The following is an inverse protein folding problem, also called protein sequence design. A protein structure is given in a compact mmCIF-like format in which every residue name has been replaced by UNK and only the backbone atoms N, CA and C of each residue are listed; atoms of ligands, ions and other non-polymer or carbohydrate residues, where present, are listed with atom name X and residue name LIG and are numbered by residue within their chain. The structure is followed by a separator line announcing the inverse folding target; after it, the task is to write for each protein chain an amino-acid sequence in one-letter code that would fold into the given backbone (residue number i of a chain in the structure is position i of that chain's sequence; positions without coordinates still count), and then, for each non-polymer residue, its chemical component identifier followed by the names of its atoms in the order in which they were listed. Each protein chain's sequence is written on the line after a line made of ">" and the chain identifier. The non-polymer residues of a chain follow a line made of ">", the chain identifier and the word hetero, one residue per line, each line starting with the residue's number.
data_IF_786131471562
#
_entry.id   IF_786131471562
#
_cell.length_a   1.000
_cell.length_b   1.000
_cell.length_c   1.000
_cell.angle_alpha   90.00
_cell.angle_beta   90.00
_cell.angle_gamma   90.00
#
_symmetry.space_group_name_H-M   'P 1'
#
loop_
_entity.id
_entity.type
_entity.pdbx_description
1 polymer ?
#
# COMPACT_ATOMS: atom_id res chain seq x y z
N UNK A 1 -20.93 -3.06 -2.71
CA UNK A 1 -20.58 -2.52 -1.76
C UNK A 1 -19.08 -1.94 -1.40
N UNK A 2 -18.97 -0.82 -0.86
CA UNK A 2 -17.87 -0.09 -1.01
C UNK A 2 -16.92 -0.67 0.29
N UNK A 3 -15.47 -1.11 -0.23
CA UNK A 3 -14.43 -1.99 0.61
C UNK A 3 -14.52 -1.18 1.72
N UNK A 4 -14.21 -1.58 3.41
CA UNK A 4 -13.78 -0.56 4.39
C UNK A 4 -12.45 -1.09 5.22
N UNK A 5 -11.61 -0.64 6.08
CA UNK A 5 -11.19 -0.78 6.37
C UNK A 5 -11.39 -2.31 7.76
N UNK A 6 -10.75 -3.14 7.83
CA UNK A 6 -10.75 -4.45 8.51
C UNK A 6 -12.07 -5.49 7.17
N UNK A 7 -12.06 -5.50 6.47
CA UNK A 7 -12.83 -6.31 5.34
C UNK A 7 -11.68 -7.27 5.32
N UNK A 8 -12.45 -8.41 4.58
CA UNK A 8 -11.59 -9.32 3.60
C UNK A 8 -10.97 -8.59 2.71
N UNK A 9 -9.62 -8.54 1.65
CA UNK A 9 -9.63 -7.69 0.15
C UNK A 9 -10.45 -8.87 -0.63
N UNK A 10 -11.00 -8.39 -1.51
CA UNK A 10 -12.13 -9.68 -2.48
C UNK A 10 -10.77 -10.18 -3.44
N UNK A 11 -10.65 -11.16 -2.96
CA UNK A 11 -9.91 -12.63 -4.25
C UNK A 11 -10.60 -11.94 -5.56
N UNK A 12 -9.52 -12.52 -6.53
CA UNK A 12 -9.71 -12.43 -8.29
C UNK A 12 -8.52 -13.13 -8.86
N UNK A 13 -9.15 -13.30 -9.58
CA UNK A 13 -7.87 -13.98 -10.61
C UNK A 13 -8.00 -13.21 -12.28
N UNK A 14 -6.80 -12.49 -12.89
CA UNK A 14 -6.56 -11.42 -13.66
C UNK A 14 -5.34 -11.63 -14.47
N UNK A 15 -4.91 -11.32 -15.40
CA UNK A 15 -4.36 -11.24 -16.61
C UNK A 15 -3.11 -10.00 -16.38
N UNK A 16 -2.12 -10.19 -16.07
CA UNK A 16 -0.95 -9.10 -16.05
C UNK A 16 0.49 -9.19 -17.07
N UNK A 17 0.91 -8.20 -17.08
CA UNK A 17 2.48 -8.13 -17.87
C UNK A 17 3.43 -9.21 -17.17
N UNK A 18 3.01 -10.11 -16.40
CA UNK A 18 4.24 -11.13 -15.91
C UNK A 18 3.00 -12.68 -16.00
N UNK A 19 2.05 -12.46 -16.85
CA UNK A 19 1.09 -13.91 -16.37
C UNK A 19 -0.29 -13.64 -15.75
N UNK A 20 -0.65 -14.61 -15.67
CA UNK A 20 -2.42 -14.98 -15.30
C UNK A 20 -1.65 -14.50 -13.70
N UNK A 21 -2.51 -13.79 -12.28
CA UNK A 21 -2.48 -13.71 -11.13
C UNK A 21 -3.35 -14.38 -10.74
N UNK A 22 -3.30 -15.01 -9.54
CA UNK A 22 -4.81 -14.99 -8.27
C UNK A 22 -4.07 -14.15 -7.29
N UNK A 23 -5.02 -13.26 -6.92
CA UNK A 23 -4.11 -12.28 -6.42
C UNK A 23 -3.87 -12.66 -4.94
N UNK A 24 -4.93 -13.62 -3.63
CA UNK A 24 -4.89 -14.37 -2.67
C UNK A 24 -3.45 -15.13 -2.66
N UNK A 25 -3.46 -16.09 -3.66
CA UNK A 25 -2.47 -16.88 -3.62
C UNK A 25 -1.22 -16.68 -4.45
N UNK A 26 -0.97 -15.58 -5.20
CA UNK A 26 0.26 -14.41 -5.44
C UNK A 26 0.48 -13.75 -4.34
N UNK A 27 -0.38 -13.31 -3.40
CA UNK A 27 0.28 -12.70 -2.08
C UNK A 27 0.40 -13.58 -1.34
N UNK A 28 0.27 -14.55 -0.62
CA UNK A 28 0.80 -15.55 0.09
C UNK A 28 0.50 -14.77 1.64
N UNK A 29 1.81 -15.13 1.76
CA UNK A 29 2.23 -15.08 3.81
C UNK A 29 2.64 -12.93 3.35
N UNK A 30 2.75 -12.55 2.31
CA UNK A 30 3.10 -11.20 1.85
C UNK A 30 1.89 -10.22 2.36
N UNK A 31 2.62 -8.83 2.93
CA UNK A 31 1.68 -7.41 2.51
C UNK A 31 1.76 -7.28 1.03
N UNK A 32 1.05 -6.56 0.79
CA UNK A 32 0.11 -6.32 -0.60
C UNK A 32 0.30 -5.08 -0.66
N UNK A 33 -0.16 -4.25 -2.00
CA UNK A 33 -0.32 -3.00 -2.75
C UNK A 33 -0.95 -3.44 -3.86
N UNK A 34 -1.91 -2.84 -3.78
CA UNK A 34 -2.62 -3.10 -4.94
C UNK A 34 -3.37 -1.42 -5.39
N UNK A 35 -2.84 -1.07 -6.36
CA UNK A 35 -3.06 0.89 -6.75
C UNK A 35 -3.31 0.41 -8.34
N UNK A 36 -4.20 1.17 -8.52
CA UNK A 36 -5.26 2.06 -9.84
C UNK A 36 -4.33 2.96 -10.47
N UNK A 37 -4.18 3.35 -11.99
CA UNK A 37 -3.90 4.44 -12.49
C UNK A 37 -4.65 4.61 -13.83
N UNK A 38 -5.42 5.77 -14.31
CA UNK A 38 -6.34 6.31 -14.82
C UNK A 38 -5.98 5.90 -16.30
N UNK A 39 -5.04 5.47 -16.75
CA UNK A 39 -5.01 5.37 -18.26
C UNK A 39 -3.17 5.54 -18.45
N UNK A 40 -2.59 4.37 -19.29
CA UNK A 40 -1.57 4.59 -19.79
C UNK A 40 -1.39 5.66 -20.71
N UNK A 41 -0.41 5.83 -21.13
CA UNK A 41 0.36 6.59 -21.82
C UNK A 41 0.19 8.31 -21.48
N UNK A 42 -0.06 8.29 -19.94
CA UNK A 42 -0.27 9.62 -19.81
C UNK A 42 0.73 10.11 -19.09
N UNK A 43 1.42 11.75 -18.95
CA UNK A 43 2.35 12.25 -17.84
C UNK A 43 2.29 11.84 -15.96
N UNK A 44 1.41 11.72 -15.74
CA UNK A 44 1.35 11.36 -14.44
C UNK A 44 1.42 10.17 -14.55
N UNK A 45 0.79 9.25 -14.50
CA UNK A 45 0.90 7.31 -14.54
C UNK A 45 2.19 7.08 -14.91
N UNK A 46 3.00 7.71 -15.91
CA UNK A 46 4.03 7.14 -16.39
C UNK A 46 5.10 7.62 -15.09
N UNK A 47 5.14 8.78 -14.51
CA UNK A 47 5.49 9.04 -13.24
C UNK A 47 5.49 8.49 -12.21
N UNK A 48 4.45 7.99 -11.39
CA UNK A 48 4.21 6.81 -10.65
C UNK A 48 4.70 5.54 -10.57
N UNK A 49 4.06 4.77 -12.19
CA UNK A 49 4.88 3.61 -12.30
C UNK A 49 6.33 3.64 -12.10
N UNK A 50 7.21 4.68 -12.72
CA UNK A 50 8.44 4.59 -12.96
C UNK A 50 9.01 4.97 -11.11
N UNK A 51 8.05 5.81 -10.39
CA UNK A 51 8.50 6.21 -8.74
C UNK A 51 8.40 4.35 -7.81
N UNK A 52 7.06 3.80 -8.10
CA UNK A 52 7.08 2.66 -8.02
C UNK A 52 8.16 1.62 -8.17
N UNK A 53 8.29 1.46 -9.41
CA UNK A 53 9.54 0.63 -9.57
C UNK A 53 11.14 0.93 -9.12
N UNK A 54 11.33 2.21 -8.96
CA UNK A 54 13.03 2.78 -8.28
C UNK A 54 12.41 2.15 -6.77
N UNK A 55 11.28 2.53 -6.08
CA UNK A 55 10.64 2.32 -4.71
C UNK A 55 10.51 0.62 -4.82
N UNK A 56 10.42 -0.39 -5.27
CA UNK A 56 10.88 -1.95 -5.76
C UNK A 56 11.27 -2.19 -4.54
N UNK A 57 12.84 -2.28 -4.39
CA UNK A 57 13.26 -3.04 -3.08
C UNK A 57 13.12 -2.44 -1.98
N UNK A 58 12.50 -1.12 -1.50
CA UNK A 58 12.47 -0.38 -0.48
C UNK A 58 10.81 -1.20 0.01
N UNK A 59 10.30 -1.41 -1.33
CA UNK A 59 8.81 -2.84 -0.43
C UNK A 59 9.21 -4.10 -0.18
N UNK A 60 10.16 -4.63 -1.06
CA UNK A 60 10.51 -5.75 -0.68
C UNK A 60 11.21 -5.90 0.32
N UNK A 61 11.94 -4.92 0.98
CA UNK A 61 12.57 -5.17 2.59
C UNK A 61 11.40 -5.39 3.58
N UNK A 62 10.21 -4.33 2.95
CA UNK A 62 9.28 -4.88 3.96
C UNK A 62 8.16 -6.26 4.02
N UNK A 63 8.59 -6.85 3.01
CA UNK A 63 7.76 -7.60 2.51
C UNK A 63 6.37 -7.74 1.63
N UNK A 64 6.81 -6.25 1.26
CA UNK A 64 5.51 -6.13 0.35
C UNK A 64 5.59 -6.35 -1.27
N UNK A 65 4.34 -7.11 -1.79
CA UNK A 65 3.98 -7.30 -3.21
C UNK A 65 3.50 -6.07 -3.77
N UNK A 66 3.64 -5.71 -4.80
CA UNK A 66 3.24 -4.37 -5.48
C UNK A 66 2.42 -5.13 -6.76
N UNK A 67 1.23 -4.96 -7.17
CA UNK A 67 0.64 -4.90 -8.42
C UNK A 67 -0.31 -3.68 -8.36
N UNK A 68 0.29 -3.02 -10.07
CA UNK A 68 -0.76 -2.30 -10.49
C UNK A 68 -1.98 -2.55 -11.22
N UNK A 69 -3.41 -1.78 -11.83
CA UNK A 69 -3.93 -2.03 -12.33
C UNK A 69 -4.73 -0.66 -12.88
N UNK A 70 -5.29 -0.56 -14.43
CA UNK A 70 -6.01 -0.09 -15.26
C UNK A 70 -6.97 -1.00 -15.84
N UNK A 71 -8.22 -0.24 -16.73
CA UNK A 71 -8.69 -0.93 -17.43
C UNK A 71 -8.38 -0.59 -19.31
N UNK A 72 -7.09 -0.45 -19.00
CA UNK A 72 -6.12 -1.06 -20.90
C UNK A 72 -5.84 -2.22 -20.65
N UNK A 73 -5.87 -2.39 -22.27
CA UNK A 73 -5.63 -4.37 -22.51
C UNK A 73 -4.20 -4.42 -22.35
N UNK A 74 -3.92 -5.42 -22.31
CA UNK A 74 -2.79 -5.65 -21.91
C UNK A 74 -1.41 -5.37 -22.73
N UNK A 75 -1.51 -5.45 -23.97
CA UNK A 75 -0.62 -4.74 -25.08
C UNK A 75 -0.36 -3.48 -25.01
N UNK A 76 -1.36 -2.51 -24.44
CA UNK A 76 -1.18 -1.00 -23.92
C UNK A 76 0.03 -1.19 -22.90
N UNK A 77 -0.20 -2.20 -22.26
CA UNK A 77 0.61 -1.93 -20.67
C UNK A 77 2.35 -2.44 -21.38
N UNK A 78 2.31 -3.38 -21.84
CA UNK A 78 3.62 -3.49 -22.43
C UNK A 78 4.23 -2.99 -23.60
N UNK A 79 3.28 -2.32 -24.27
CA UNK A 79 3.99 -1.37 -24.81
C UNK A 79 4.59 -0.31 -24.38
N UNK A 80 4.06 0.03 -22.82
CA UNK A 80 4.37 1.21 -22.17
C UNK A 80 5.17 1.39 -21.70
N UNK A 81 5.70 0.34 -20.87
CA UNK A 81 6.83 -0.26 -20.24
C UNK A 81 7.95 0.28 -20.73
N UNK A 82 8.56 0.20 -21.78
CA UNK A 82 9.31 1.12 -23.10
C UNK A 82 9.39 2.60 -22.44
N UNK A 83 8.32 2.97 -22.73
CA UNK A 83 8.31 4.77 -22.40
C UNK A 83 8.66 4.64 -21.33
N UNK A 84 8.12 4.62 -19.94
CA UNK A 84 8.48 4.59 -18.81
C UNK A 84 9.89 3.98 -18.17
N UNK A 85 10.45 3.30 -18.41
CA UNK A 85 11.85 2.53 -18.68
C UNK A 85 12.80 3.73 -19.37
N UNK A 86 12.58 4.29 -20.28
CA UNK A 86 13.21 5.44 -21.53
C UNK A 86 13.15 6.93 -20.70
N UNK A 87 11.86 7.24 -19.67
CA UNK A 87 11.28 8.63 -19.33
C UNK A 87 12.04 8.62 -17.94
N UNK A 88 11.85 7.41 -17.51
CA UNK A 88 12.01 7.40 -15.54
C UNK A 88 13.38 6.52 -15.30
N UNK A 89 14.02 5.86 -16.35
CA UNK A 89 15.14 5.52 -15.76
C UNK A 89 15.07 3.69 -15.22
N UNK A 90 14.40 3.64 -14.93
CA UNK A 90 13.83 1.82 -14.10
C UNK A 90 12.55 1.22 -15.21
N UNK A 91 13.18 -0.08 -15.19
CA UNK A 91 11.83 -0.44 -15.73
C UNK A 91 10.76 -1.06 -14.91
N UNK A 92 9.73 -1.19 -15.59
CA UNK A 92 8.44 -1.72 -14.40
C UNK A 92 8.97 -3.15 -13.71
N UNK A 93 9.27 -3.46 -12.86
CA UNK A 93 9.48 -4.61 -12.16
C UNK A 93 8.53 -5.31 -10.66
N UNK A 94 7.02 -5.10 -11.69
CA UNK A 94 5.92 -5.47 -10.87
C UNK A 94 4.47 -5.50 -11.25
N UNK A 95 4.12 -6.25 -11.62
CA UNK A 95 2.98 -6.74 -12.65
C UNK A 95 1.92 -5.52 -12.34
N UNK A 96 1.25 -5.63 -13.51
CA UNK A 96 0.33 -4.74 -14.20
C UNK A 96 -1.37 -5.33 -14.60
N UNK A 97 -2.10 -5.46 -14.43
CA UNK A 97 -3.26 -5.97 -14.28
C UNK A 97 -3.78 -5.05 -15.42
N UNK A 98 -4.48 -6.00 -16.54
CA UNK A 98 -4.78 -5.59 -17.49
C UNK A 98 -6.77 -5.57 -17.56
N UNK A 99 -7.00 -4.77 -16.93
CA UNK A 99 -8.88 -4.74 -16.43
C UNK A 99 -9.53 -4.30 -17.41
N UNK A 100 -9.80 -4.76 -18.86
CA UNK A 100 -10.10 -4.23 -19.85
C UNK A 100 -12.02 -4.57 -19.48
N UNK A 101 -12.39 -5.55 -18.80
CA UNK A 101 -13.63 -5.97 -18.35
C UNK A 101 -14.00 -5.45 -17.36
N UNK A 102 -13.61 -4.79 -17.06
CA UNK A 102 -13.55 -3.87 -15.20
C UNK A 102 -14.09 -4.75 -14.03
N UNK A 103 -13.77 -5.96 -14.19
CA UNK A 103 -13.96 -6.88 -13.35
C UNK A 103 -13.03 -6.28 -11.48
N UNK A 104 -12.19 -6.03 -11.59
CA UNK A 104 -10.92 -5.83 -10.66
C UNK A 104 -11.18 -4.61 -10.18
N UNK A 105 -11.92 -4.04 -11.10
CA UNK A 105 -11.75 -2.01 -10.96
C UNK A 105 -13.53 -1.68 -10.14
N UNK A 106 -14.00 -2.78 -10.65
CA UNK A 106 -15.57 -2.72 -9.88
C UNK A 106 -15.95 -3.52 -8.87
N UNK A 107 -14.96 -4.20 -8.60
CA UNK A 107 -14.99 -5.43 -7.54
C UNK A 107 -14.41 -4.51 -5.82
N UNK A 108 -13.29 -3.44 -6.35
CA UNK A 108 -12.79 -2.56 -5.49
C UNK A 108 -12.98 -1.36 -5.48
N UNK A 109 -14.08 -0.60 -6.47
CA UNK A 109 -14.58 0.40 -6.24
C UNK A 109 -13.81 1.45 -6.74
N UNK A 110 -13.02 0.81 -8.19
CA UNK A 110 -11.75 2.40 -8.25
C UNK A 110 -12.20 3.04 -9.42
N UNK A 111 -13.53 2.61 -10.08
CA UNK A 111 -14.33 3.41 -10.96
C UNK A 111 -15.18 4.56 -9.79
N UNK A 112 -14.81 5.87 -10.52
CA UNK A 112 -15.67 7.26 -9.63
C UNK A 112 -16.56 7.73 -10.34
N UNK A 113 -18.31 7.40 -10.85
CA UNK A 113 -18.52 7.96 -11.54
C UNK A 113 -18.70 9.45 -12.26
N UNK A 114 -18.54 9.90 -10.92
CA UNK A 114 -18.61 11.66 -10.78
C UNK A 114 -16.97 12.17 -11.16
N UNK A 115 -16.25 11.39 -11.21
CA UNK A 115 -15.08 11.22 -11.55
C UNK A 115 -14.05 11.23 -12.78
N UNK A 116 -14.76 10.21 -12.95
CA UNK A 116 -14.92 9.40 -14.78
C UNK A 116 -15.43 7.92 -14.56
N UNK A 117 -16.79 7.82 -15.43
CA UNK A 117 -16.94 6.56 -15.61
C UNK A 117 -16.54 5.52 -16.76
N UNK A 118 -15.27 5.94 -17.24
CA UNK A 118 -14.36 5.30 -18.32
C UNK A 118 -13.16 4.49 -17.27
N UNK A 119 -12.38 5.51 -16.53
CA UNK A 119 -11.30 5.23 -16.29
C UNK A 119 -11.35 5.14 -14.63
N UNK A 120 -10.79 4.06 -14.11
CA UNK A 120 -9.79 4.14 -12.66
C UNK A 120 -9.60 5.57 -11.99
N UNK A 121 -10.07 5.97 -11.01
CA UNK A 121 -9.62 7.27 -10.12
C UNK A 121 -7.75 6.22 -9.62
N UNK A 122 -6.83 6.87 -8.81
CA UNK A 122 -5.50 6.54 -8.22
C UNK A 122 -6.23 6.17 -6.94
N UNK A 123 -6.64 4.79 -6.73
CA UNK A 123 -6.44 4.06 -5.28
C UNK A 123 -5.42 3.47 -5.03
N UNK A 124 -5.18 3.20 -3.75
CA UNK A 124 -4.26 2.05 -3.26
C UNK A 124 -4.92 1.42 -2.66
N UNK A 125 -5.26 0.31 -1.94
CA UNK A 125 -5.65 -0.49 -0.73
C UNK A 125 -4.10 -1.39 -0.54
N UNK A 126 -3.74 -0.96 0.78
CA UNK A 126 -2.62 -1.71 1.28
C UNK A 126 -3.34 -2.87 2.34
N UNK A 127 -3.04 -4.62 2.11
CA UNK A 127 -3.14 -5.63 2.21
C UNK A 127 -2.70 -5.68 2.94
N UNK A 128 -3.16 -6.65 4.55
CA UNK A 128 -2.46 -7.27 5.36
C UNK A 128 -1.72 -9.21 5.19
N UNK A 129 -1.12 -9.66 5.70
CA UNK A 129 -1.11 -11.27 5.17
C UNK A 129 -2.25 -11.90 5.92
N UNK A 130 -3.30 -11.37 6.53
CA UNK A 130 -4.41 -11.45 6.82
C UNK A 130 -5.42 -11.56 5.55
N UNK A 131 -5.03 -11.15 4.72
CA UNK A 131 -5.82 -10.93 3.57
C UNK A 131 -6.68 -9.39 3.73
N UNK A 132 -6.77 -8.70 4.93
CA UNK A 132 -7.47 -7.88 5.32
C UNK A 132 -7.01 -6.42 5.09
N UNK A 133 -8.04 -5.04 4.53
CA UNK A 133 -7.45 -4.00 3.66
C UNK A 133 -7.14 -3.40 5.25
N UNK A 134 -5.68 -2.86 5.59
CA UNK A 134 -5.10 -1.88 6.23
C UNK A 134 -5.42 -0.54 5.94
N UNK A 135 -5.42 0.08 4.64
CA UNK A 135 -5.48 1.40 4.42
C UNK A 135 -6.35 1.46 3.13
N UNK A 136 -6.92 2.42 2.95
CA UNK A 136 -7.44 2.88 1.21
C UNK A 136 -6.94 4.57 1.57
N UNK A 137 -6.65 4.64 0.25
CA UNK A 137 -6.17 5.98 -0.33
C UNK A 137 -6.91 6.27 -1.54
N UNK A 138 -7.52 7.52 -1.90
CA UNK A 138 -8.00 7.78 -3.16
C UNK A 138 -7.35 9.26 -3.74
N UNK A 139 -6.81 9.37 -4.76
CA UNK A 139 -6.59 10.64 -5.58
C UNK A 139 -7.42 10.89 -6.60
N UNK A 140 -7.62 11.97 -7.07
CA UNK A 140 -8.12 12.40 -8.53
C UNK A 140 -7.18 12.24 -9.29
N UNK A 141 -7.60 11.81 -10.70
CA UNK A 141 -6.49 11.99 -11.91
C UNK A 141 -5.24 12.77 -12.03
N UNK A 142 -5.96 14.41 -11.81
CA UNK A 142 -4.52 15.08 -11.67
C UNK A 142 -3.75 15.40 -10.89
N UNK A 143 -4.17 14.81 -9.85
CA UNK A 143 -3.11 14.35 -8.57
C UNK A 143 -2.34 12.88 -8.24
N UNK A 144 -0.58 13.31 -8.64
CA UNK A 144 0.09 11.90 -8.47
C UNK A 144 0.18 11.93 -6.70
N UNK A 145 0.50 10.47 -6.65
CA UNK A 145 0.56 9.88 -4.92
C UNK A 145 1.57 10.16 -4.61
N UNK A 146 2.38 10.25 -3.30
CA UNK A 146 3.34 10.29 -2.72
C UNK A 146 3.62 9.15 -2.31
N UNK A 147 4.75 7.83 -2.87
CA UNK A 147 4.75 7.13 -2.51
C UNK A 147 5.82 6.55 -1.61
N UNK A 148 6.36 7.81 -1.08
CA UNK A 148 7.16 8.26 0.25
C UNK A 148 6.36 7.81 1.60
N UNK A 149 5.02 8.44 1.34
CA UNK A 149 4.10 8.66 2.44
C UNK A 149 3.41 6.94 2.37
N UNK A 150 3.46 6.26 1.33
CA UNK A 150 2.84 4.97 1.39
C UNK A 150 4.29 4.28 2.24
N UNK A 151 4.83 4.33 2.15
CA UNK A 151 6.11 3.19 2.56
C UNK A 151 6.36 3.71 3.97
N UNK A 152 6.44 4.94 4.59
CA UNK A 152 5.83 5.25 5.73
C UNK A 152 5.26 4.74 6.73
N UNK A 153 3.67 5.33 6.01
CA UNK A 153 2.36 4.02 6.53
C UNK A 153 2.35 2.68 6.63
N UNK A 154 3.30 2.06 5.69
CA UNK A 154 3.63 0.58 5.45
C UNK A 154 4.25 0.23 7.08
N UNK A 155 5.54 1.16 7.55
CA UNK A 155 6.08 1.31 8.69
C UNK A 155 4.96 1.32 9.88
N UNK A 156 4.30 2.18 9.81
CA UNK A 156 3.42 2.27 10.63
C UNK A 156 2.28 1.22 10.80
N UNK A 157 1.92 0.51 9.89
CA UNK A 157 0.85 -0.28 10.00
C UNK A 157 1.89 -2.03 10.14
N UNK A 158 2.60 -2.27 10.13
CA UNK A 158 3.25 -3.19 10.39
C UNK A 158 4.32 -3.08 11.80
N UNK A 159 4.46 -2.22 12.22
CA UNK A 159 4.64 -1.70 13.63
C UNK A 159 3.70 -1.77 14.18
N UNK A 160 2.19 -1.49 14.40
CA UNK A 160 1.78 -1.58 15.01
C UNK A 160 0.85 -2.93 15.42
N UNK A 161 1.01 -3.56 14.08
CA UNK A 161 0.47 -5.32 13.97
C UNK A 161 1.46 -6.08 14.95
N UNK A 162 2.43 -5.88 15.11
CA UNK A 162 3.73 -6.56 15.44
C UNK A 162 3.75 -6.54 17.22
N UNK A 163 3.41 -4.81 17.54
CA UNK A 163 3.50 -4.03 18.80
C UNK A 163 2.47 -3.57 19.63
N UNK A 164 2.32 -3.55 20.48
CA UNK A 164 1.32 -2.74 21.71
C UNK A 164 1.55 -1.49 21.72
N UNK A 165 1.99 -1.07 20.24
CA UNK A 165 2.01 0.42 20.31
C UNK A 165 0.96 1.20 19.28
N UNK A 166 1.05 2.56 19.00
CA UNK A 166 0.37 3.30 17.88
C UNK A 166 1.84 4.50 17.48
N UNK A 167 1.23 4.68 16.71
CA UNK A 167 2.39 6.18 15.98
C UNK A 167 1.40 7.55 16.04
N UNK A 168 2.36 8.32 16.57
CA UNK A 168 1.94 9.64 16.87
C UNK A 168 1.61 10.24 15.23
N UNK A 169 1.08 11.81 15.62
CA UNK A 169 0.86 12.38 14.39
C UNK A 169 2.65 12.80 13.76
N UNK A 170 2.61 12.39 11.94
CA UNK A 170 3.72 12.84 11.41
C UNK A 170 4.82 11.57 11.57
N UNK A 171 4.99 10.74 12.53
CA UNK A 171 5.54 9.91 12.98
C UNK A 171 6.11 9.11 11.76
N UNK A 172 7.87 8.93 12.01
CA UNK A 172 7.94 8.08 10.65
C UNK A 172 9.20 7.22 11.66
N UNK A 173 9.88 5.76 10.95
CA UNK A 173 10.22 4.72 11.19
C UNK A 173 11.62 5.36 11.76
N UNK A 174 11.76 4.66 13.24
CA UNK A 174 12.66 4.98 14.15
C UNK A 174 12.81 6.91 15.01
N UNK A 175 11.07 6.79 15.25
CA UNK A 175 10.35 7.88 16.22
C UNK A 175 9.79 7.21 17.01
N UNK A 176 9.53 8.12 18.53
CA UNK A 176 8.93 7.12 19.42
C UNK A 176 7.55 7.23 18.76
N UNK A 177 7.45 6.19 19.65
CA UNK A 177 5.77 5.65 19.47
C UNK A 177 4.90 5.65 20.56
N UNK A 178 3.72 5.23 20.94
CA UNK A 178 2.86 5.62 22.01
C UNK A 178 2.49 4.35 22.19
N UNK A 179 2.54 3.48 23.41
CA UNK A 179 2.06 2.52 24.27
C UNK A 179 0.31 2.75 24.29
N UNK A 180 -0.36 1.64 23.73
CA UNK A 180 -1.59 1.57 23.64
C UNK A 180 -2.45 1.72 25.08
N UNK A 181 -3.47 2.32 25.10
CA UNK A 181 -3.96 2.69 27.04
C UNK A 181 -4.63 1.69 27.44
N UNK A 182 -4.86 0.72 26.01
CA UNK A 182 -5.55 -0.90 27.01
C UNK A 182 -4.25 -1.89 27.52
N UNK A 183 -3.00 -1.50 27.39
CA UNK A 183 -1.85 -2.02 27.70
C UNK A 183 -1.82 -1.15 29.20
N UNK A 184 -1.86 -2.45 30.09
CA UNK A 184 -1.61 -2.23 32.03
C UNK A 184 -0.27 -1.38 31.64
N UNK A 185 0.26 -0.96 32.86
CA UNK A 185 1.83 -0.50 33.32
C UNK A 185 2.75 -1.87 33.69
N UNK A 186 1.90 -2.69 34.18
CA UNK A 186 2.59 -4.39 34.57
C UNK A 186 3.20 -4.52 33.42
N UNK A 187 2.33 -5.07 32.53
CA UNK A 187 2.30 -6.01 31.13
C UNK A 187 3.12 -4.64 30.15
N UNK A 188 3.39 -3.48 30.26
CA UNK A 188 3.90 -2.64 29.44
C UNK A 188 5.49 -2.83 29.95
N UNK A 189 5.66 -2.81 31.69
CA UNK A 189 7.27 -2.88 31.99
C UNK A 189 7.73 -4.36 31.13
N UNK A 190 7.11 -5.44 30.98
CA UNK A 190 7.69 -6.73 30.54
C UNK A 190 7.93 -6.28 29.14
N UNK A 191 7.27 -5.81 28.41
CA UNK A 191 7.18 -5.54 26.61
C UNK A 191 7.90 -4.41 25.80
N UNK A 192 8.03 -3.36 27.28
CA UNK A 192 8.89 -2.21 26.83
C UNK A 192 10.01 -2.33 27.43
N UNK A 193 11.14 -3.05 27.72
CA UNK A 193 12.52 -3.15 28.87
C UNK A 193 13.22 -1.27 28.71
N UNK A 194 13.00 -0.78 27.36
CA UNK A 194 13.82 0.64 27.75
C UNK A 194 12.43 1.91 28.09
N UNK A 195 11.47 1.15 28.90
CA UNK A 195 11.05 2.48 29.80
C UNK A 195 10.06 2.71 28.93
N UNK A 196 9.59 3.92 29.21
CA UNK A 196 8.55 4.73 28.87
C UNK A 196 8.40 6.19 29.61
N UNK A 197 8.26 7.53 29.00
CA UNK A 197 7.79 8.99 29.42
C UNK A 197 6.37 9.05 29.98
N UNK A 198 5.79 9.13 30.66
CA UNK A 198 4.51 9.22 31.09
C UNK A 198 4.33 10.82 31.17
N UNK A 199 3.71 11.39 29.97
CA UNK A 199 3.05 12.78 29.96
C UNK A 199 2.05 12.73 30.60
N UNK A 200 0.55 11.61 30.11
CA UNK A 200 -0.49 11.66 30.71
C UNK A 200 -0.60 9.89 31.29
N UNK A 201 -1.59 9.58 32.11
CA UNK A 201 -1.64 8.30 31.86
C UNK A 201 -2.13 7.63 30.84
N UNK A 202 -2.75 8.23 29.64
CA UNK A 202 -3.05 8.35 28.63
C UNK A 202 -2.32 8.25 27.47
N UNK A 203 -1.32 8.65 28.05
CA UNK A 203 -0.50 9.45 26.72
C UNK A 203 1.49 8.86 27.75
N UNK A 204 1.71 7.99 26.87
CA UNK A 204 3.10 7.16 27.48
C UNK A 204 3.54 6.80 26.44
N UNK A 205 4.67 7.33 26.47
CA UNK A 205 5.53 7.74 25.12
C UNK A 205 7.02 6.57 25.27
N UNK A 206 7.65 5.65 24.09
CA UNK A 206 8.04 4.24 24.58
C UNK A 206 9.42 4.97 23.00
N UNK A 207 10.69 4.40 23.15
CA UNK A 207 11.00 4.47 22.12
C UNK A 207 10.67 3.35 21.05
N UNK A 208 10.90 2.93 19.58
CA UNK A 208 10.31 2.34 18.65
C UNK A 208 10.83 0.93 19.09
N UNK A 209 10.13 -0.03 19.41
CA UNK A 209 10.30 -1.07 20.37
C UNK A 209 11.16 -2.05 19.43
N UNK A 210 11.20 -2.11 18.44
CA UNK A 210 12.35 -2.61 17.42
C UNK A 210 13.48 -1.95 16.56
N UNK A 211 13.62 -1.13 17.58
CA UNK A 211 15.49 -0.42 17.34
C UNK A 211 15.89 0.07 18.31
N UNK A 212 15.31 -0.39 19.74
CA UNK A 212 15.97 -1.16 20.82
C UNK A 212 16.14 -2.05 21.15
N UNK A 213 17.65 -2.52 20.96
CA UNK A 213 17.98 -3.94 21.25
C UNK A 213 19.20 -3.89 22.36
#
# INVERSE_FOLDING_TARGET
>A
MAIRLGDEAPDFTAETTQGTVNFHEWLGDSWGVLFSHPKDYTPVCTTELGMAAQLKPEFDKRNVKVIGLSVDPLDSHIGWEKDIEETQGTAVNFPMIADSDRKVSDLYDMIHPNASDTFTVRSVFVIGPDKKVKLIMTYPASTGRNFVELLRVIDSLQLTANYSVATPVNWKDGDDCIIVPSLSDEDAKAKFPAGWNEIKPYLRVTPQPNKVG
#
